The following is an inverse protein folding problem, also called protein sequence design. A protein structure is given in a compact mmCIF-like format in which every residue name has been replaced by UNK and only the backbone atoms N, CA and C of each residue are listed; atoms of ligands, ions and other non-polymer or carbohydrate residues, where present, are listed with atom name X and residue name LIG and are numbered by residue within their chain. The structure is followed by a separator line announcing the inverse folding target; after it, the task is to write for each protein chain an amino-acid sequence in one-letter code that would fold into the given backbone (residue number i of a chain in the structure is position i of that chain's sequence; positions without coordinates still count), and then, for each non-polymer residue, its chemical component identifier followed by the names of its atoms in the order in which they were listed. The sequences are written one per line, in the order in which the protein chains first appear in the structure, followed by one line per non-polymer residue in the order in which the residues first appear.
data_IF_862464416170
#
_entry.id   IF_862464416170
#
_cell.length_a   1.000
_cell.length_b   1.000
_cell.length_c   1.000
_cell.angle_alpha   90.00
_cell.angle_beta   90.00
_cell.angle_gamma   90.00
#
_symmetry.space_group_name_H-M   'P 1'
#
loop_
_entity.id
_entity.type
_entity.pdbx_description
1 polymer ?
#
# COMPACT_ATOMS: atom_id res chain seq x y z
N UNK A 1 -5.14 10.30 49.71
CA UNK A 1 -3.91 10.09 48.83
C UNK A 1 -3.95 11.09 47.82
N UNK A 2 -4.33 10.31 46.44
CA UNK A 2 -4.31 11.00 45.13
C UNK A 2 -5.10 12.08 44.79
N UNK A 3 -6.44 11.88 45.60
CA UNK A 3 -7.26 12.66 45.62
C UNK A 3 -7.15 14.03 46.45
N UNK A 4 -6.83 13.86 47.73
CA UNK A 4 -6.52 15.03 48.20
C UNK A 4 -5.03 15.65 47.99
N UNK A 5 -4.50 15.00 47.05
CA UNK A 5 -3.23 16.05 46.32
C UNK A 5 -3.67 16.95 45.01
N UNK A 6 -4.54 16.63 44.17
CA UNK A 6 -5.42 17.19 42.98
C UNK A 6 -5.94 17.80 43.85
N UNK A 7 -7.30 17.72 44.96
CA UNK A 7 -7.39 19.02 45.27
C UNK A 7 -7.19 20.41 45.58
N UNK A 8 -5.69 20.30 46.03
CA UNK A 8 -4.98 21.27 46.32
C UNK A 8 -4.05 21.86 45.32
N UNK A 9 -4.24 21.09 44.67
CA UNK A 9 -3.22 21.84 43.20
C UNK A 9 -5.32 22.93 42.56
N UNK A 10 -5.36 24.14 42.54
CA UNK A 10 -6.05 24.55 41.73
C UNK A 10 -5.83 25.30 40.95
N UNK A 11 -5.65 24.34 39.91
CA UNK A 11 -5.44 24.77 38.27
C UNK A 11 -6.80 24.82 37.60
N UNK A 12 -7.22 26.21 37.08
CA UNK A 12 -8.29 26.46 36.44
C UNK A 12 -8.91 25.51 35.26
N UNK A 13 -7.62 24.79 35.09
CA UNK A 13 -8.33 23.74 33.95
C UNK A 13 -9.23 22.68 34.23
N UNK A 14 -9.18 22.74 35.39
CA UNK A 14 -10.20 21.19 35.86
C UNK A 14 -11.56 21.41 35.94
N UNK A 15 -11.77 22.27 35.32
CA UNK A 15 -13.62 22.77 35.37
C UNK A 15 -14.00 22.43 34.25
N UNK A 16 -13.65 21.50 33.65
CA UNK A 16 -14.10 21.02 32.63
C UNK A 16 -15.38 19.95 32.63
N UNK A 17 -16.29 19.92 32.38
CA UNK A 17 -17.66 18.87 32.69
C UNK A 17 -16.87 17.63 32.89
N UNK A 18 -16.51 17.07 31.41
CA UNK A 18 -15.65 15.55 31.51
C UNK A 18 -14.56 15.33 31.87
N UNK A 19 -13.98 16.39 32.86
CA UNK A 19 -13.01 16.24 34.15
C UNK A 19 -13.35 16.09 35.42
N UNK A 20 -14.65 17.10 35.33
CA UNK A 20 -15.28 16.67 36.81
C UNK A 20 -15.74 15.23 36.38
N UNK A 21 -16.69 14.48 36.20
CA UNK A 21 -17.11 13.45 35.31
C UNK A 21 -16.32 12.31 35.80
N UNK A 22 -15.17 12.27 35.04
CA UNK A 22 -14.19 11.93 34.98
C UNK A 22 -13.40 11.36 36.57
N UNK A 23 -13.10 12.47 37.57
CA UNK A 23 -13.29 12.92 39.26
C UNK A 23 -13.94 12.25 40.24
N UNK A 24 -15.93 11.97 39.73
CA UNK A 24 -16.88 11.96 40.35
C UNK A 24 -16.27 9.71 40.02
N UNK A 25 -16.21 9.73 39.04
CA UNK A 25 -16.64 8.26 39.11
C UNK A 25 -16.22 7.53 40.27
N UNK A 26 -16.69 6.71 40.48
CA UNK A 26 -16.42 5.95 41.67
C UNK A 26 -15.12 4.94 41.40
N UNK A 27 -14.44 4.64 42.72
CA UNK A 27 -13.13 4.18 42.55
C UNK A 27 -13.71 2.67 42.19
N UNK A 28 -12.95 2.31 41.18
CA UNK A 28 -12.95 0.87 40.77
C UNK A 28 -12.60 0.11 41.86
N UNK A 29 -13.12 -1.19 42.06
CA UNK A 29 -13.31 -2.09 43.03
C UNK A 29 -11.56 -3.04 42.47
N UNK A 30 -11.05 -3.36 43.28
CA UNK A 30 -9.61 -3.91 42.56
C UNK A 30 -10.04 -4.99 41.81
N UNK A 31 -11.45 -6.14 41.89
CA UNK A 31 -11.59 -6.52 41.16
C UNK A 31 -12.39 -6.16 39.36
N UNK A 32 -12.75 -4.97 39.60
CA UNK A 32 -12.63 -4.21 37.99
C UNK A 32 -11.57 -4.28 37.68
N UNK A 33 -10.12 -3.42 38.45
CA UNK A 33 -9.09 -3.13 38.31
C UNK A 33 -8.59 -4.23 37.57
N UNK A 34 -8.38 -5.38 38.09
CA UNK A 34 -8.16 -6.74 37.78
C UNK A 34 -8.98 -6.95 36.71
N UNK A 35 -10.04 -7.34 36.28
CA UNK A 35 -10.89 -7.30 34.69
C UNK A 35 -10.13 -6.50 33.62
N UNK A 36 -9.74 -5.26 34.02
CA UNK A 36 -9.94 -3.87 32.91
C UNK A 36 -8.28 -4.29 32.52
N UNK A 37 -7.11 -4.29 33.27
CA UNK A 37 -5.92 -4.90 32.94
C UNK A 37 -5.90 -6.29 32.23
N UNK A 38 -6.90 -7.54 32.50
CA UNK A 38 -6.59 -8.43 31.89
C UNK A 38 -7.27 -8.62 30.26
N UNK A 39 -8.28 -7.51 30.56
CA UNK A 39 -9.28 -7.43 29.03
C UNK A 39 -8.36 -6.29 28.31
N UNK A 40 -7.37 -5.49 28.92
CA UNK A 40 -6.48 -4.39 28.06
C UNK A 40 -5.37 -5.34 27.10
N UNK A 41 -4.23 -6.53 28.84
CA UNK A 41 -3.46 -7.22 28.13
C UNK A 41 -3.74 -8.28 26.89
N UNK A 42 -5.12 -8.82 27.17
CA UNK A 42 -5.71 -9.66 25.85
C UNK A 42 -5.64 -9.07 24.60
N UNK A 43 -6.47 -7.85 24.29
CA UNK A 43 -6.53 -7.23 23.68
C UNK A 43 -5.06 -6.69 22.47
N UNK A 44 -4.31 -5.91 23.33
CA UNK A 44 -2.77 -6.02 23.01
C UNK A 44 -2.13 -7.72 22.69
N UNK A 45 -2.68 -8.37 23.70
CA UNK A 45 -1.85 -9.33 23.12
C UNK A 45 -2.17 -10.15 21.69
N UNK A 46 -3.88 -10.27 21.32
CA UNK A 46 -4.40 -10.41 20.29
C UNK A 46 -4.01 -9.44 18.94
N UNK A 47 -3.74 -8.11 19.27
CA UNK A 47 -3.27 -7.11 18.35
C UNK A 47 -1.75 -7.36 17.97
N UNK A 48 -0.87 -7.51 18.68
CA UNK A 48 -0.03 -7.67 18.77
C UNK A 48 0.40 -8.96 17.73
N UNK A 49 -0.09 -10.24 17.93
CA UNK A 49 -0.16 -11.75 17.10
C UNK A 49 -0.81 -11.72 15.66
N UNK A 50 -1.70 -10.43 15.70
CA UNK A 50 -2.32 -10.43 14.20
C UNK A 50 -1.03 -9.50 13.74
N UNK A 51 -0.72 -8.53 14.33
CA UNK A 51 0.28 -7.33 13.32
C UNK A 51 1.63 -8.26 13.47
N UNK A 52 1.92 -9.21 14.18
CA UNK A 52 3.36 -9.94 13.95
C UNK A 52 3.09 -10.82 13.00
N UNK A 53 1.99 -11.69 12.83
CA UNK A 53 1.65 -12.84 11.85
C UNK A 53 1.39 -11.98 10.72
N UNK A 54 0.75 -11.04 10.27
CA UNK A 54 0.87 -10.34 8.85
C UNK A 54 2.41 -10.02 8.82
N UNK A 55 3.42 -9.49 9.26
CA UNK A 55 4.15 -9.25 9.18
C UNK A 55 5.36 -10.20 8.54
N UNK A 56 4.92 -11.08 9.46
CA UNK A 56 5.83 -12.69 9.13
C UNK A 56 5.32 -13.39 7.58
N UNK A 57 4.12 -13.07 7.44
CA UNK A 57 3.30 -13.79 6.13
C UNK A 57 3.80 -12.49 4.95
N UNK A 58 3.65 -11.80 4.78
CA UNK A 58 4.00 -10.66 4.30
C UNK A 58 5.78 -11.20 3.90
N UNK A 59 6.68 -11.14 4.61
CA UNK A 59 7.90 -11.57 4.73
C UNK A 59 8.29 -13.11 3.74
N UNK A 60 7.84 -14.69 4.37
CA UNK A 60 7.11 -15.41 3.49
C UNK A 60 6.47 -15.55 2.42
N UNK A 61 5.55 -14.90 1.97
CA UNK A 61 4.87 -14.62 0.75
C UNK A 61 6.20 -14.46 -0.73
N UNK A 62 6.68 -13.61 0.14
CA UNK A 62 7.79 -13.42 -1.10
C UNK A 62 9.13 -13.67 -1.50
N UNK A 63 9.63 -14.81 -0.53
CA UNK A 63 10.39 -15.61 -0.37
C UNK A 63 10.05 -17.08 -0.42
N UNK A 64 8.95 -17.58 -0.48
CA UNK A 64 8.71 -19.08 -0.41
C UNK A 64 7.54 -18.76 -1.19
N UNK A 65 6.61 -18.21 -1.00
CA UNK A 65 5.04 -17.87 -1.91
C UNK A 65 5.21 -17.89 -3.21
N UNK A 66 5.63 -16.60 -3.71
CA UNK A 66 5.82 -15.85 -4.73
C UNK A 66 6.67 -17.22 -5.58
N UNK A 67 7.36 -17.41 -5.07
CA UNK A 67 8.76 -18.54 -6.30
C UNK A 67 7.91 -19.83 -6.80
N UNK A 68 7.04 -20.07 -6.01
CA UNK A 68 6.15 -21.26 -6.06
C UNK A 68 5.20 -21.07 -7.81
N UNK A 69 4.88 -19.93 -7.59
CA UNK A 69 3.72 -19.41 -8.90
C UNK A 69 4.82 -18.64 -9.82
N UNK A 70 6.08 -18.15 -9.65
CA UNK A 70 6.63 -17.40 -10.54
C UNK A 70 8.06 -17.57 -10.46
N UNK A 71 9.03 -17.31 -11.97
CA UNK A 71 10.21 -17.74 -11.76
C UNK A 71 11.40 -16.60 -11.79
N UNK A 72 12.23 -16.36 -10.25
CA UNK A 72 12.87 -15.74 -9.69
C UNK A 72 14.30 -15.49 -10.42
N UNK A 73 14.79 -14.85 -11.61
CA UNK A 73 15.95 -14.78 -11.39
C UNK A 73 16.47 -14.00 -10.94
N UNK A 74 18.18 -13.80 -10.43
CA UNK A 74 19.21 -13.07 -10.52
C UNK A 74 19.12 -11.77 -11.59
N UNK A 75 19.13 -10.31 -11.95
CA UNK A 75 19.54 -9.15 -12.74
C UNK A 75 21.17 -9.80 -13.23
N UNK A 76 20.68 -9.81 -14.34
CA UNK A 76 22.42 -10.41 -15.38
C UNK A 76 23.25 -8.75 -14.64
N UNK A 77 24.63 -9.46 -14.77
CA UNK A 77 25.56 -7.94 -14.53
C UNK A 77 25.79 -7.46 -16.01
N UNK A 78 25.97 -5.73 -15.57
CA UNK A 78 25.46 -5.10 -16.89
C UNK A 78 25.11 -3.52 -16.24
N UNK A 79 25.28 -2.65 -17.66
CA UNK A 79 24.97 -1.67 -17.27
C UNK A 79 23.52 -1.42 -16.69
N UNK A 80 22.22 -1.19 -16.24
CA UNK A 80 21.57 -1.24 -15.74
C UNK A 80 21.62 -2.14 -14.30
N UNK A 81 22.38 -2.98 -14.50
CA UNK A 81 22.26 -3.30 -12.85
C UNK A 81 22.92 -2.37 -12.04
N UNK A 82 24.10 -1.73 -12.70
CA UNK A 82 24.67 -0.93 -12.01
C UNK A 82 24.75 0.27 -11.51
N UNK A 83 23.80 0.69 -12.66
CA UNK A 83 23.09 2.09 -12.39
C UNK A 83 22.02 1.74 -11.66
N UNK A 84 21.59 1.08 -11.45
CA UNK A 84 19.92 0.75 -9.99
C UNK A 84 21.00 0.79 -8.74
N UNK A 85 22.25 -0.27 -8.52
CA UNK A 85 23.14 -0.05 -8.02
C UNK A 85 23.21 1.24 -7.60
N UNK A 86 23.68 2.10 -8.39
CA UNK A 86 24.00 3.96 -7.93
C UNK A 86 23.11 4.49 -7.54
N UNK A 87 21.78 4.54 -8.19
CA UNK A 87 20.49 5.15 -8.12
C UNK A 87 20.30 4.69 -6.40
N UNK A 88 20.15 3.20 -5.84
CA UNK A 88 19.62 3.29 -4.66
C UNK A 88 20.84 3.82 -3.61
N UNK A 89 22.05 3.67 -4.08
CA UNK A 89 22.93 4.08 -3.31
C UNK A 89 23.30 5.96 -2.76
N UNK A 90 22.14 6.11 -3.65
CA UNK A 90 22.42 7.45 -4.19
C UNK A 90 21.34 7.85 -2.82
N UNK A 91 20.35 7.13 -2.45
CA UNK A 91 19.05 7.77 -1.80
C UNK A 91 19.34 6.86 -0.24
N UNK A 92 20.57 6.13 -0.07
CA UNK A 92 20.52 5.57 0.97
C UNK A 92 19.64 3.91 1.22
N UNK A 93 18.99 3.97 -0.02
CA UNK A 93 18.14 2.56 -0.01
C UNK A 93 18.78 1.37 0.35
N UNK A 94 18.51 0.58 1.41
CA UNK A 94 19.71 -1.10 1.85
C UNK A 94 19.21 -1.86 0.77
N UNK A 95 19.75 -1.96 -0.79
CA UNK A 95 19.32 -2.88 -1.70
C UNK A 95 20.52 -4.14 -1.54
N UNK A 96 19.66 -5.02 -1.19
CA UNK A 96 20.24 -6.92 -1.39
C UNK A 96 20.62 -7.24 -2.45
N UNK A 97 19.20 -7.61 -2.87
CA UNK A 97 19.28 -8.13 -4.47
C UNK A 97 18.50 -7.69 -5.39
N UNK A 98 18.23 -8.04 -6.56
CA UNK A 98 18.17 -7.39 -7.79
C UNK A 98 17.06 -9.03 -8.68
N UNK A 99 16.02 -8.94 -8.84
CA UNK A 99 15.55 -9.91 -9.23
C UNK A 99 14.66 -9.15 -11.00
N UNK A 100 14.80 -10.31 -11.50
CA UNK A 100 13.86 -10.39 -12.80
C UNK A 100 12.97 -11.53 -12.70
N UNK A 101 11.32 -10.86 -12.67
CA UNK A 101 10.40 -12.16 -12.76
C UNK A 101 9.66 -12.14 -13.99
N UNK A 102 9.56 -13.38 -14.25
CA UNK A 102 9.09 -13.79 -15.75
C UNK A 102 7.21 -14.14 -15.55
N UNK A 103 6.85 -12.59 -15.58
CA UNK A 103 5.68 -12.12 -15.54
C UNK A 103 5.01 -12.36 -16.63
N UNK A 104 5.68 -12.30 -18.20
CA UNK A 104 5.09 -12.85 -19.65
C UNK A 104 4.51 -13.69 -19.85
N UNK A 105 4.70 -15.28 -18.74
CA UNK A 105 4.18 -16.26 -18.89
C UNK A 105 2.52 -16.22 -18.50
N UNK A 106 2.22 -14.97 -17.71
CA UNK A 106 1.11 -14.76 -17.16
C UNK A 106 0.31 -13.61 -18.34
N UNK A 107 0.81 -12.62 -18.44
CA UNK A 107 0.51 -11.47 -19.44
C UNK A 107 1.80 -10.63 -19.64
N UNK A 108 1.24 -9.53 -20.55
CA UNK A 108 1.61 -8.56 -21.41
C UNK A 108 2.17 -7.67 -20.40
N UNK A 109 1.71 -7.74 -19.21
CA UNK A 109 1.31 -6.25 -17.93
C UNK A 109 3.02 -6.08 -17.88
N UNK A 110 3.41 -4.44 -17.65
CA UNK A 110 4.58 -4.48 -17.43
C UNK A 110 4.64 -3.81 -15.45
N UNK A 111 5.16 -4.32 -14.84
CA UNK A 111 5.18 -3.70 -13.96
C UNK A 111 6.92 -4.01 -12.62
N UNK A 112 7.37 -2.82 -11.88
CA UNK A 112 8.72 -3.04 -11.07
C UNK A 112 7.86 -2.96 -9.56
N UNK A 113 8.44 -3.70 -8.29
CA UNK A 113 8.17 -3.10 -7.04
C UNK A 113 9.11 -3.79 -6.16
N UNK A 114 9.48 -3.13 -5.23
CA UNK A 114 10.50 -3.75 -4.02
C UNK A 114 9.95 -4.22 -3.09
N UNK A 115 10.30 -5.04 -1.95
CA UNK A 115 9.51 -5.92 -0.66
C UNK A 115 11.18 -5.79 0.19
N UNK A 116 10.26 -6.24 1.08
CA UNK A 116 11.38 -7.02 2.53
C UNK A 116 11.75 -5.79 3.67
N UNK A 117 12.40 -6.15 4.60
CA UNK A 117 12.80 -5.36 5.83
C UNK A 117 13.21 -4.51 6.14
N UNK A 118 13.31 -3.90 6.79
CA UNK A 118 14.86 -3.20 7.36
C UNK A 118 15.57 -2.94 6.41
N UNK A 119 16.91 -3.34 6.56
CA UNK A 119 17.98 -3.30 5.82
C UNK A 119 17.92 -4.49 4.77
N UNK A 120 16.74 -5.07 4.70
CA UNK A 120 16.69 -6.48 3.60
C UNK A 120 16.18 -5.98 2.59
N UNK A 121 16.27 -5.00 1.93
CA UNK A 121 15.25 -4.53 0.34
C UNK A 121 15.49 -5.45 -0.32
N UNK A 122 15.07 -5.51 -1.01
CA UNK A 122 14.73 -6.13 -2.80
C UNK A 122 14.00 -5.45 -3.81
N UNK A 123 14.85 -5.41 -4.94
CA UNK A 123 13.92 -4.56 -6.02
C UNK A 123 13.42 -6.18 -6.97
N UNK A 124 12.36 -5.81 -7.61
CA UNK A 124 11.85 -6.87 -8.83
C UNK A 124 11.55 -6.00 -9.62
N UNK A 125 11.84 -6.60 -10.97
CA UNK A 125 11.64 -6.01 -12.40
C UNK A 125 11.14 -7.11 -13.75
N UNK A 126 9.66 -6.89 -13.97
CA UNK A 126 9.40 -7.77 -14.61
C UNK A 126 9.78 -8.08 -15.87
N UNK A 127 9.80 -9.03 -16.51
CA UNK A 127 10.62 -9.04 -17.86
C UNK A 127 10.04 -8.08 -18.71
N UNK A 128 8.54 -8.53 -18.74
CA UNK A 128 7.95 -7.66 -19.56
C UNK A 128 8.08 -5.81 -19.37
N UNK A 129 8.90 -5.55 -18.86
CA UNK A 129 9.01 -4.07 -18.61
C UNK A 129 10.19 -3.65 -19.43
N UNK A 130 11.32 -4.44 -19.71
CA UNK A 130 12.53 -4.43 -19.79
C UNK A 130 12.79 -5.14 -21.56
N UNK A 131 12.63 -3.90 -22.30
CA UNK A 131 13.00 -3.79 -23.84
C UNK A 131 13.73 -5.14 -24.19
N UNK A 132 15.27 -5.39 -23.50
CA UNK A 132 16.31 -6.05 -23.92
C UNK A 132 15.61 -7.84 -23.73
N UNK A 133 14.70 -7.76 -22.65
CA UNK A 133 14.53 -8.93 -21.72
C UNK A 133 13.35 -9.83 -22.19
N UNK A 134 12.33 -8.76 -22.61
CA UNK A 134 11.17 -9.50 -22.80
C UNK A 134 11.20 -10.71 -24.24
N UNK A 135 10.18 -11.85 -23.84
CA UNK A 135 10.65 -12.70 -25.11
C UNK A 135 9.79 -12.61 -26.36
N UNK A 136 8.90 -11.54 -25.97
CA UNK A 136 8.18 -11.57 -26.76
C UNK A 136 8.62 -10.28 -28.19
N UNK A 137 9.98 -9.39 -27.96
CA UNK A 137 11.00 -8.99 -28.66
C UNK A 137 11.47 -10.09 -29.47
N UNK A 138 12.10 -10.46 -28.64
CA UNK A 138 13.01 -11.70 -28.95
C UNK A 138 12.32 -13.08 -30.35
N UNK A 139 11.02 -13.32 -30.50
CA UNK A 139 10.89 -13.95 -30.96
C UNK A 139 10.53 -13.34 -32.18
N UNK A 140 10.04 -11.84 -31.76
CA UNK A 140 10.35 -10.98 -33.18
C UNK A 140 11.09 -10.64 -33.67
N UNK A 141 12.52 -10.61 -33.49
CA UNK A 141 14.11 -10.23 -34.07
C UNK A 141 13.78 -11.45 -35.01
N UNK A 142 13.35 -12.90 -34.32
CA UNK A 142 13.85 -14.21 -35.18
C UNK A 142 12.33 -14.29 -36.72
N UNK A 143 11.43 -13.57 -36.63
CA UNK A 143 10.47 -13.26 -37.20
C UNK A 143 10.95 -12.54 -38.65
N UNK A 144 11.22 -11.42 -38.08
CA UNK A 144 11.65 -10.15 -39.07
C UNK A 144 12.55 -9.98 -40.57
N UNK A 145 12.97 -11.92 -40.61
CA UNK A 145 13.97 -12.02 -42.14
C UNK A 145 13.02 -12.27 -42.82
N UNK A 146 11.69 -12.23 -42.69
CA UNK A 146 10.63 -12.03 -43.63
C UNK A 146 10.53 -10.67 -44.13
N UNK A 147 11.24 -9.96 -45.22
CA UNK A 147 11.30 -8.28 -45.85
C UNK A 147 10.09 -7.83 -45.73
N UNK A 148 8.66 -8.20 -45.88
CA UNK A 148 7.91 -7.48 -46.52
C UNK A 148 6.30 -6.85 -45.45
N UNK A 149 7.00 -6.99 -44.37
CA UNK A 149 6.03 -6.35 -43.12
C UNK A 149 6.76 -5.21 -42.87
N UNK A 150 6.06 -3.54 -42.26
CA UNK A 150 6.58 -2.68 -41.65
C UNK A 150 6.83 -3.27 -40.27
N UNK A 151 7.86 -2.66 -39.56
CA UNK A 151 8.84 -3.40 -38.63
C UNK A 151 7.71 -3.17 -37.57
N UNK A 152 7.51 -4.53 -36.14
CA UNK A 152 6.68 -4.02 -34.94
C UNK A 152 7.49 -3.69 -33.97
N UNK A 153 6.50 -2.74 -33.51
CA UNK A 153 7.15 -1.86 -32.41
C UNK A 153 7.63 -2.42 -31.45
N UNK A 154 8.97 -2.69 -30.63
CA UNK A 154 9.18 -2.71 -29.22
C UNK A 154 8.44 -2.93 -28.23
N UNK A 155 7.93 -3.47 -27.65
CA UNK A 155 7.52 -3.24 -26.13
C UNK A 155 8.45 -3.08 -24.84
N UNK A 156 8.30 -2.62 -23.69
CA UNK A 156 8.90 -2.36 -22.70
C UNK A 156 9.76 -1.07 -22.62
N UNK A 157 10.35 -0.54 -21.64
CA UNK A 157 11.00 0.47 -21.65
C UNK A 157 12.73 0.21 -21.22
N UNK A 158 13.61 1.44 -21.91
CA UNK A 158 14.94 1.05 -22.31
C UNK A 158 15.68 1.60 -20.67
N UNK A 159 16.69 1.27 -20.85
CA UNK A 159 17.83 1.60 -19.57
C UNK A 159 17.30 2.79 -18.80
N UNK A 160 16.86 4.04 -19.23
CA UNK A 160 16.93 5.05 -18.69
C UNK A 160 15.70 5.52 -18.37
N UNK A 161 14.62 4.74 -18.47
CA UNK A 161 13.04 4.54 -18.57
C UNK A 161 13.00 3.74 -17.03
N UNK A 162 13.64 2.72 -17.33
CA UNK A 162 13.57 1.79 -16.11
C UNK A 162 14.12 2.45 -15.07
N UNK A 163 15.15 3.15 -15.33
CA UNK A 163 15.84 3.51 -13.91
C UNK A 163 14.91 4.75 -13.49
N UNK A 164 13.71 5.55 -14.26
CA UNK A 164 12.99 6.54 -14.08
C UNK A 164 11.83 5.62 -12.99
N UNK A 165 11.50 4.58 -13.87
CA UNK A 165 9.95 4.05 -12.60
C UNK A 165 10.96 3.81 -11.29
N UNK A 166 12.21 3.24 -11.56
CA UNK A 166 12.85 3.27 -9.89
C UNK A 166 12.96 4.02 -9.44
N UNK A 167 12.79 5.37 -9.90
CA UNK A 167 13.10 6.37 -8.99
C UNK A 167 11.73 6.71 -9.03
N UNK A 168 10.91 6.38 -9.45
CA UNK A 168 9.47 6.57 -8.43
C UNK A 168 9.04 5.81 -7.66
N UNK A 169 9.23 4.31 -7.88
CA UNK A 169 9.17 3.32 -6.77
C UNK A 169 10.13 3.42 -5.82
N UNK A 170 10.97 3.70 -5.58
CA UNK A 170 12.01 4.14 -4.72
C UNK A 170 11.56 5.32 -3.76
N UNK A 171 11.11 6.39 -4.38
CA UNK A 171 9.80 7.71 -3.80
C UNK A 171 8.98 7.37 -2.80
N UNK A 172 8.44 6.08 -3.05
CA UNK A 172 7.36 5.33 -2.17
C UNK A 172 7.69 4.95 -1.01
N UNK A 173 9.36 4.55 -0.83
CA UNK A 173 9.93 4.04 -0.01
C UNK A 173 10.52 5.38 0.77
N UNK A 174 10.93 6.43 0.09
CA UNK A 174 11.56 7.66 0.88
C UNK A 174 11.15 8.29 1.52
N UNK A 175 9.42 8.29 1.05
CA UNK A 175 8.10 9.04 1.53
C UNK A 175 7.10 8.11 2.68
N UNK A 176 7.95 7.29 3.06
CA UNK A 176 7.21 5.91 3.66
C UNK A 176 6.20 6.08 3.82
N UNK A 177 5.26 5.76 2.08
CA UNK A 177 3.87 5.52 2.15
C UNK A 177 3.31 4.39 2.15
N UNK A 178 4.29 3.58 2.67
CA UNK A 178 3.93 2.10 3.26
C UNK A 178 3.51 2.06 4.56
N UNK A 179 4.19 2.80 5.24
CA UNK A 179 4.54 3.22 6.60
C UNK A 179 3.11 3.87 7.10
N UNK A 180 2.64 4.72 5.88
CA UNK A 180 1.37 5.60 6.68
C UNK A 180 0.19 4.80 6.06
N UNK A 181 0.07 3.60 5.19
CA UNK A 181 -0.86 3.01 4.81
C UNK A 181 -0.70 1.87 6.01
N UNK A 182 0.30 1.37 6.55
CA UNK A 182 0.27 0.84 7.66
C UNK A 182 -0.39 1.47 8.92
N UNK A 183 -0.04 2.45 9.32
CA UNK A 183 -0.26 3.28 10.57
C UNK A 183 -2.32 3.71 10.29
N UNK A 184 -2.32 3.90 8.88
CA UNK A 184 -3.94 3.95 8.97
C UNK A 184 -4.42 2.94 9.14
N UNK A 185 -4.13 1.74 8.53
CA UNK A 185 -4.69 -0.11 8.83
C UNK A 185 -5.05 0.20 10.14
N UNK A 186 -3.89 0.47 11.03
CA UNK A 186 -4.21 -0.05 12.48
C UNK A 186 -4.96 1.11 12.98
N UNK A 187 -5.06 2.33 12.87
CA UNK A 187 -5.93 3.28 13.42
C UNK A 187 -7.42 2.94 12.96
N UNK A 188 -7.83 2.13 11.84
CA UNK A 188 -8.68 1.70 10.76
C UNK A 188 -9.22 0.28 11.85
N UNK A 189 -8.14 -0.46 12.24
CA UNK A 189 -8.62 -1.95 12.88
C UNK A 189 -8.83 -1.80 14.21
N UNK A 190 -8.09 -0.63 14.82
CA UNK A 190 -8.94 0.11 16.39
C UNK A 190 -10.17 0.44 16.12
N UNK A 191 -10.28 1.23 15.15
CA UNK A 191 -12.07 1.92 15.16
C UNK A 191 -12.53 0.99 14.81
N UNK A 192 -12.83 0.10 14.29
CA UNK A 192 -13.30 -1.07 13.77
C UNK A 192 -13.98 -2.10 14.72
N UNK A 193 -13.11 -2.30 15.53
CA UNK A 193 -12.77 -3.69 17.13
C UNK A 193 -13.83 -2.41 18.19
N UNK A 194 -13.78 -1.19 18.38
CA UNK A 194 -13.86 -0.32 19.13
C UNK A 194 -15.87 -0.23 18.62
N UNK A 195 -16.29 -0.43 17.69
CA UNK A 195 -17.17 0.06 17.55
C UNK A 195 -18.09 -1.18 17.25
N UNK A 196 -17.27 -2.55 17.00
CA UNK A 196 -17.74 -4.20 17.33
C UNK A 196 -17.60 -4.16 18.75
N UNK A 197 -17.14 -3.91 19.71
CA UNK A 197 -17.26 -3.94 21.32
C UNK A 197 -18.92 -3.11 21.76
N UNK A 198 -18.98 -1.66 21.05
CA UNK A 198 -20.42 -1.26 21.58
C UNK A 198 -21.48 -1.67 20.91
N UNK A 199 -21.24 -2.04 19.55
CA UNK A 199 -22.59 -2.93 19.22
C UNK A 199 -22.88 -4.51 19.28
N UNK A 200 -22.01 -4.83 19.45
CA UNK A 200 -21.53 -6.93 19.40
C UNK A 200 -23.19 -7.22 20.17
N UNK A 201 -23.80 -6.62 21.34
CA UNK A 201 -24.38 -7.16 22.24
C UNK A 201 -26.07 -6.71 21.66
N UNK A 202 -26.15 -5.98 20.89
CA UNK A 202 -27.24 -5.68 20.41
C UNK A 202 -28.58 -6.03 19.91
N UNK A 203 -29.42 -6.58 20.10
CA UNK A 203 -30.53 -7.97 19.55
C UNK A 203 -30.74 -7.29 18.43
N UNK A 204 -31.21 -5.99 18.37
CA UNK A 204 -31.73 -5.61 17.20
C UNK A 204 -31.07 -5.68 15.79
N UNK A 205 -29.75 -5.75 15.90
CA UNK A 205 -28.99 -6.23 14.62
C UNK A 205 -28.94 -7.50 14.03
N UNK A 206 -28.78 -8.15 15.12
CA UNK A 206 -29.23 -10.24 15.08
C UNK A 206 -30.46 -10.61 14.84
N UNK A 207 -31.74 -9.78 15.30
CA UNK A 207 -32.79 -9.85 14.76
C UNK A 207 -33.02 -9.39 13.33
N UNK A 208 -32.59 -8.62 13.16
CA UNK A 208 -32.94 -8.22 11.52
C UNK A 208 -32.24 -9.15 10.18
N UNK A 209 -31.28 -9.87 10.85
CA UNK A 209 -30.75 -10.57 9.93
C UNK A 209 -31.29 -12.57 9.99
N UNK A 210 -32.49 -12.33 10.88
CA UNK A 210 -33.26 -13.85 11.32
C UNK A 210 -33.14 -14.66 12.82
N UNK A 211 -31.92 -13.77 13.55
CA UNK A 211 -31.13 -14.63 14.81
C UNK A 211 -32.06 -13.71 15.74
N UNK A 212 -32.78 -14.34 16.16
CA UNK A 212 -34.05 -14.41 17.69
C UNK A 212 -33.60 -14.64 18.90
N UNK A 213 -33.23 -15.70 18.91
CA UNK A 213 -33.14 -16.51 20.01
C UNK A 213 -31.27 -16.88 20.81
N UNK A 214 -30.62 -16.24 19.59
CA UNK A 214 -28.76 -16.33 19.80
C UNK A 214 -28.41 -15.27 19.43
N UNK A 215 -27.24 -15.36 19.75
CA UNK A 215 -26.23 -13.75 18.81
C UNK A 215 -24.99 -14.03 18.95
N UNK A 216 -24.43 -15.19 17.63
CA UNK A 216 -23.42 -16.02 17.62
C UNK A 216 -22.07 -14.81 17.20
N UNK A 217 -20.76 -14.49 18.16
CA UNK A 217 -20.18 -13.96 17.62
C UNK A 217 -19.12 -13.43 16.68
N UNK A 218 -19.52 -14.44 15.66
CA UNK A 218 -19.22 -14.85 14.07
C UNK A 218 -20.75 -14.00 12.67
N UNK A 219 -21.76 -13.94 13.28
CA UNK A 219 -22.57 -13.41 12.81
C UNK A 219 -22.21 -12.02 13.07
N UNK A 220 -22.54 -11.51 14.35
CA UNK A 220 -22.00 -10.47 14.50
C UNK A 220 -21.26 -10.12 13.92
N UNK A 221 -19.93 -9.90 13.37
CA UNK A 221 -18.85 -9.35 12.86
C UNK A 221 -19.23 -9.46 11.59
N UNK A 222 -20.02 -10.42 10.69
CA UNK A 222 -20.26 -10.08 9.95
C UNK A 222 -21.27 -9.09 9.54
N UNK A 223 -22.28 -9.25 10.63
CA UNK A 223 -23.24 -7.62 10.28
C UNK A 223 -22.87 -6.17 10.52
N UNK A 224 -22.08 -6.44 11.44
CA UNK A 224 -21.04 -5.07 11.91
C UNK A 224 -20.54 -4.69 10.73
N UNK A 225 -19.33 -5.62 10.59
CA UNK A 225 -18.50 -5.05 9.28
C UNK A 225 -18.75 -4.77 7.83
N UNK A 226 -19.83 -5.63 7.85
CA UNK A 226 -20.10 -6.23 6.00
C UNK A 226 -21.31 -4.69 5.52
N UNK A 227 -22.19 -5.09 6.44
CA UNK A 227 -23.53 -4.20 6.68
C UNK A 227 -23.26 -2.63 7.63
N UNK A 228 -23.25 -2.60 8.82
CA UNK A 228 -23.48 -1.43 9.77
C UNK A 228 -22.53 -0.51 9.21
N UNK A 229 -21.08 -1.05 8.90
CA UNK A 229 -19.84 -0.40 7.97
C UNK A 229 -20.01 -0.10 6.91
N UNK A 230 -21.06 -0.69 6.24
CA UNK A 230 -21.02 -0.24 4.62
C UNK A 230 -20.90 1.29 3.96
N UNK A 231 -21.56 2.36 5.00
CA UNK A 231 -21.63 3.51 4.20
C UNK A 231 -20.05 4.15 4.91
N UNK A 232 -19.11 3.93 6.04
CA UNK A 232 -18.08 3.48 6.67
C UNK A 232 -16.70 3.17 5.47
N UNK A 233 -17.19 1.96 5.06
CA UNK A 233 -16.52 1.62 4.15
C UNK A 233 -16.06 2.40 2.98
N UNK A 234 -17.39 2.51 1.94
CA UNK A 234 -17.24 3.76 0.99
C UNK A 234 -16.34 5.26 1.35
N UNK A 235 -17.23 5.58 2.14
CA UNK A 235 -15.86 7.09 2.24
C UNK A 235 -14.69 6.42 2.83
N UNK A 236 -14.61 5.87 3.25
CA UNK A 236 -12.80 5.19 3.35
C UNK A 236 -12.01 4.61 2.58
N UNK A 237 -12.72 4.09 1.01
CA UNK A 237 -12.04 3.44 0.03
C UNK A 237 -11.99 4.51 -0.74
N UNK A 238 -12.91 5.88 -0.83
CA UNK A 238 -12.78 7.10 -1.76
C UNK A 238 -11.38 8.11 -0.84
N UNK A 239 -11.49 8.28 0.35
CA UNK A 239 -10.41 8.79 1.24
C UNK A 239 -8.77 8.37 0.59
N UNK A 240 -8.85 6.46 0.73
CA UNK A 240 -7.62 5.52 0.60
C UNK A 240 -7.80 6.07 -1.38
N UNK A 241 -8.45 6.19 -2.28
CA UNK A 241 -8.11 6.39 -3.11
C UNK A 241 -7.34 7.26 -3.55
N UNK A 242 -8.37 8.63 -3.03
CA UNK A 242 -7.66 10.12 -3.25
C UNK A 242 -6.32 10.30 -2.51
N UNK A 243 -5.77 9.56 -1.52
CA UNK A 243 -4.53 9.73 -0.59
C UNK A 243 -3.49 8.96 -1.95
N UNK A 244 -3.72 7.48 -2.27
CA UNK A 244 -3.19 6.70 -2.79
C UNK A 244 -2.40 8.04 -4.28
N UNK A 245 -3.69 8.71 -4.99
CA UNK A 245 -3.32 9.82 -5.68
C UNK A 245 -2.24 11.21 -5.56
N UNK A 246 -2.55 10.81 -4.17
CA UNK A 246 -1.04 12.55 -3.62
C UNK A 246 -0.10 11.12 -3.32
N UNK A 247 -0.01 10.39 -3.34
CA UNK A 247 1.34 9.68 -2.75
C UNK A 247 1.68 9.37 -4.88
N UNK A 248 1.26 9.37 -5.48
CA UNK A 248 1.79 8.91 -6.63
C UNK A 248 2.31 10.24 -7.50
N UNK A 249 1.64 11.39 -7.23
CA UNK A 249 2.51 12.58 -7.52
C UNK A 249 3.34 13.00 -6.92
N UNK A 250 3.24 12.74 -5.58
CA UNK A 250 4.25 12.52 -4.20
C UNK A 250 6.05 11.80 -5.20
N UNK A 251 5.84 10.74 -5.30
CA UNK A 251 6.62 9.92 -6.13
C UNK A 251 7.07 10.08 -7.71
N UNK A 252 6.28 10.72 -8.61
CA UNK A 252 6.54 11.54 -9.46
C UNK A 252 7.54 13.18 -9.29
N UNK A 253 7.16 13.32 -8.14
CA UNK A 253 7.85 14.53 -7.67
C UNK A 253 9.21 14.22 -7.33
N UNK A 254 9.47 13.12 -6.67
CA UNK A 254 10.29 12.75 -5.62
C UNK A 254 11.68 11.79 -7.15
N UNK A 255 10.24 11.65 -8.55
CA UNK A 255 11.77 11.12 -9.49
C UNK A 255 11.73 12.35 -10.59
N UNK A 256 11.26 13.21 -9.83
CA UNK A 256 11.70 14.74 -10.86
C UNK A 256 12.70 14.93 -10.44
N UNK A 257 13.02 15.35 -8.57
CA UNK A 257 14.16 15.84 -8.03
C UNK A 257 15.38 14.95 -8.62
N UNK A 258 15.28 13.90 -8.83
CA UNK A 258 16.28 13.14 -9.59
C UNK A 258 16.88 13.19 -10.45
N UNK A 259 16.36 14.03 -11.09
CA UNK A 259 16.63 14.36 -13.05
C UNK A 259 15.91 13.56 -13.84
N UNK A 260 15.27 12.46 -13.64
CA UNK A 260 14.20 11.56 -14.22
C UNK A 260 13.26 11.77 -14.80
N UNK A 261 13.03 13.06 -15.14
CA UNK A 261 11.43 13.48 -15.08
C UNK A 261 10.54 13.29 -16.79
N UNK A 262 12.08 13.10 -17.98
CA UNK A 262 11.96 13.12 -19.20
C UNK A 262 12.06 11.69 -19.21
N UNK A 263 12.62 11.03 -18.57
CA UNK A 263 12.45 9.65 -19.02
C UNK A 263 11.36 8.73 -17.98
N UNK A 264 10.79 9.34 -16.94
CA UNK A 264 9.87 9.10 -16.45
C UNK A 264 8.48 9.04 -17.20
N UNK A 265 8.89 10.16 -18.12
CA UNK A 265 7.42 10.46 -18.75
C UNK A 265 7.58 9.39 -20.19
N UNK A 266 8.20 9.54 -21.01
CA UNK A 266 8.88 8.50 -21.75
C UNK A 266 8.58 6.93 -21.34
N UNK A 267 8.57 6.36 -20.08
CA UNK A 267 8.19 5.53 -19.48
C UNK A 267 6.69 5.16 -19.24
N UNK A 268 6.39 6.13 -18.80
CA UNK A 268 4.57 6.33 -18.39
C UNK A 268 4.06 5.95 -19.97
N UNK A 269 4.19 6.59 -20.92
CA UNK A 269 3.50 6.99 -22.06
C UNK A 269 4.20 5.47 -22.92
N UNK A 270 4.82 5.06 -22.88
CA UNK A 270 5.42 3.51 -23.19
C UNK A 270 4.12 2.20 -22.49
N UNK A 271 4.77 2.33 -21.47
CA UNK A 271 3.81 1.76 -20.05
C UNK A 271 2.18 1.72 -20.69
N UNK A 272 1.87 2.67 -20.80
CA UNK A 272 0.19 3.49 -21.03
C UNK A 272 -0.09 2.48 -22.87
N UNK A 273 0.74 3.14 -23.93
CA UNK A 273 0.74 2.19 -24.88
C UNK A 273 1.03 0.75 -24.83
N UNK A 274 1.66 0.36 -24.20
CA UNK A 274 2.07 -1.44 -24.22
C UNK A 274 0.78 -1.95 -23.53
N UNK A 275 0.22 -1.68 -22.71
CA UNK A 275 -0.71 -2.08 -21.42
C UNK A 275 -2.32 -1.28 -22.35
N UNK A 276 -2.09 -0.70 -23.46
CA UNK A 276 -3.54 -0.70 -23.90
C UNK A 276 -4.11 0.36 -23.03
N UNK A 277 -3.86 1.18 -22.70
CA UNK A 277 -4.66 2.14 -21.68
C UNK A 277 -4.91 3.54 -22.46
N UNK A 278 -6.34 3.35 -21.81
CA UNK A 278 -7.25 4.80 -22.72
C UNK A 278 -6.71 5.90 -22.14
N UNK A 279 -6.05 7.47 -22.14
CA UNK A 279 -5.67 8.42 -21.79
C UNK A 279 -6.76 9.07 -21.19
N UNK A 280 -7.89 9.34 -21.18
CA UNK A 280 -8.52 10.20 -21.35
C UNK A 280 -10.05 9.29 -20.36
N UNK A 281 -10.47 10.34 -19.36
CA UNK A 281 -10.94 9.75 -18.34
C UNK A 281 -12.16 10.52 -17.99
N UNK A 282 -13.47 10.28 -17.51
CA UNK A 282 -14.18 11.15 -16.84
C UNK A 282 -13.73 12.01 -15.75
N UNK A 283 -13.64 12.47 -14.94
CA UNK A 283 -13.25 13.31 -14.09
C UNK A 283 -14.07 12.61 -12.57
N UNK A 284 -15.02 12.13 -12.85
CA UNK A 284 -15.95 11.77 -11.46
C UNK A 284 -15.56 10.45 -11.82
N UNK A 285 -15.54 9.66 -12.47
CA UNK A 285 -15.21 8.20 -12.88
C UNK A 285 -13.50 7.91 -12.26
N UNK A 286 -12.84 8.88 -12.57
CA UNK A 286 -11.43 8.95 -12.50
C UNK A 286 -11.07 8.79 -10.79
N UNK A 287 -12.21 10.18 -10.51
CA UNK A 287 -11.56 10.52 -8.68
C UNK A 287 -12.29 9.33 -7.74
N UNK A 288 -13.42 8.54 -8.03
CA UNK A 288 -13.97 7.87 -7.36
C UNK A 288 -13.18 6.23 -7.64
N UNK A 289 -12.52 6.27 -8.69
CA UNK A 289 -11.85 4.53 -8.78
C UNK A 289 -10.77 4.33 -9.13
N UNK A 290 -9.56 5.42 -9.47
CA UNK A 290 -8.72 5.27 -10.16
C UNK A 290 -7.31 5.71 -8.90
N UNK A 291 -6.84 4.51 -8.14
CA UNK A 291 -5.65 4.41 -7.40
C UNK A 291 -4.40 5.07 -8.09
N UNK A 292 -4.22 5.40 -9.06
CA UNK A 292 -3.80 6.28 -10.20
C UNK A 292 -4.14 7.37 -10.29
N UNK A 293 -3.35 8.33 -10.62
CA UNK A 293 -4.04 9.61 -11.61
C UNK A 293 -3.44 9.10 -13.09
N UNK A 294 -5.04 10.09 -14.03
CA UNK A 294 -4.54 9.50 -15.07
C UNK A 294 -3.14 10.39 -15.87
N UNK A 295 -2.59 9.08 -17.04
CA UNK A 295 -1.48 9.52 -17.78
C UNK A 295 -1.44 10.93 -18.11
N UNK A 296 -2.21 11.81 -18.64
CA UNK A 296 -2.27 12.90 -18.93
C UNK A 296 -1.70 14.53 -17.11
N UNK A 297 -2.48 13.60 -16.52
CA UNK A 297 -2.33 14.87 -15.02
C UNK A 297 -0.78 14.30 -14.61
N UNK A 298 -0.12 13.04 -14.37
CA UNK A 298 1.19 13.02 -13.98
C UNK A 298 1.82 13.27 -15.37
N UNK A 299 2.00 13.46 -16.22
CA UNK A 299 2.40 14.08 -17.69
C UNK A 299 2.43 15.86 -17.48
N UNK A 300 1.49 16.23 -17.23
CA UNK A 300 1.46 17.37 -16.92
C UNK A 300 2.20 18.07 -15.32
N UNK A 301 2.09 17.38 -14.58
CA UNK A 301 2.79 17.31 -13.30
C UNK A 301 4.05 17.04 -13.51
N UNK A 302 4.71 16.24 -13.86
CA UNK A 302 6.55 16.19 -14.75
C UNK A 302 6.95 17.70 -15.56
N UNK A 303 5.96 18.17 -16.20
CA UNK A 303 6.36 19.69 -16.32
C UNK A 303 6.57 19.50 -18.14
N UNK A 304 7.21 20.47 -18.92
CA UNK A 304 7.85 20.38 -20.10
C UNK A 304 8.97 19.86 -19.75
N UNK A 305 9.52 18.96 -21.13
CA UNK A 305 10.78 18.72 -21.46
C UNK A 305 11.53 20.30 -22.08
N UNK A 306 12.39 20.34 -20.88
CA UNK A 306 13.12 21.66 -21.17
C UNK A 306 13.96 21.03 -22.39
#
# INVERSE_FOLDING_TARGET
MIRELVEKISLTFLDVPVIKDLMQMPAWTPVQIMNAIIAFTWAVYIWETYLSYRQVLSTVYADFIAPLFDKFTPLPEGTLRARIEELAQSINFPLKKLYVVEGSKRSAHSNAYFYGFFKNKRIVLFDTLMEDYTPLNKEEDKSEENKDEKPKQKTGCNNDEILAVLAHELGHWKLNHVLKNLTIAQVNLFLCFAVFALLYKNSTLYAAFGFHDQQPVIVGLVVIFQYVFSPYNEVLSFLMTALSRRFEFQADAFAKVLNKAADLRGALIKLNRDNLGFPVYDWLYSTWHHSHPPLLERIHALGKLD
#
